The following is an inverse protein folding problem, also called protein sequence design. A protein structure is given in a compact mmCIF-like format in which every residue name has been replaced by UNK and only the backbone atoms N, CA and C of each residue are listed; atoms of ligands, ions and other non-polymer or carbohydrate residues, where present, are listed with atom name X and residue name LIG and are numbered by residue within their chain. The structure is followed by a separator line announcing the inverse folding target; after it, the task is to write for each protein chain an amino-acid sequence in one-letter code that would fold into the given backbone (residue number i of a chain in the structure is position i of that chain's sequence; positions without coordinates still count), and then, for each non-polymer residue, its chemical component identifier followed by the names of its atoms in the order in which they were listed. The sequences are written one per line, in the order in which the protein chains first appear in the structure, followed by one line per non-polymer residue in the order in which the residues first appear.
data_IF_559899868858
#
_entry.id   IF_559899868858
#
_cell.length_a   1.000
_cell.length_b   1.000
_cell.length_c   1.000
_cell.angle_alpha   90.00
_cell.angle_beta   90.00
_cell.angle_gamma   90.00
#
_symmetry.space_group_name_H-M   'P 1'
#
loop_
_entity.id
_entity.type
_entity.pdbx_description
1 polymer ?
#
# COMPACT_ATOMS: atom_id res chain seq x y z
N UNK A 1 16.68 -11.44 -18.37
CA UNK A 1 15.70 -10.44 -18.84
C UNK A 1 14.97 -9.73 -17.76
N UNK A 2 14.45 -8.40 -17.79
CA UNK A 2 13.82 -7.47 -16.78
C UNK A 2 12.16 -7.85 -17.01
N UNK A 3 12.09 -9.42 -16.88
CA UNK A 3 10.15 -9.61 -17.09
C UNK A 3 10.26 -10.18 -16.00
N UNK A 4 11.20 -11.03 -14.92
CA UNK A 4 11.42 -11.58 -13.41
C UNK A 4 10.79 -11.09 -12.61
N UNK A 5 10.74 -9.93 -12.71
CA UNK A 5 9.80 -8.85 -11.12
C UNK A 5 8.78 -8.54 -11.09
N UNK A 6 7.57 -9.07 -10.45
CA UNK A 6 6.47 -8.17 -10.75
C UNK A 6 6.70 -7.17 -10.47
N UNK A 7 6.18 -6.08 -11.00
CA UNK A 7 6.42 -4.70 -11.12
C UNK A 7 6.09 -4.21 -9.54
N UNK A 8 7.23 -3.55 -9.04
CA UNK A 8 6.49 -3.23 -7.73
C UNK A 8 6.41 -1.53 -7.63
N UNK A 9 5.25 -1.85 -8.09
CA UNK A 9 4.84 -0.52 -8.37
C UNK A 9 5.02 0.57 -6.86
N UNK A 10 5.94 1.65 -7.01
CA UNK A 10 6.16 2.44 -5.43
C UNK A 10 4.58 3.26 -5.14
N UNK A 11 4.38 3.11 -3.88
CA UNK A 11 3.20 3.60 -3.39
C UNK A 11 3.08 4.77 -3.16
N UNK A 12 4.08 5.58 -2.97
CA UNK A 12 3.86 7.46 -3.43
C UNK A 12 4.19 7.42 -4.73
N UNK A 13 3.48 9.01 -5.10
CA UNK A 13 4.21 9.58 -6.39
C UNK A 13 4.79 10.59 -5.83
N UNK A 14 5.87 10.50 -6.86
CA UNK A 14 6.88 11.74 -6.89
C UNK A 14 6.48 13.37 -6.87
N UNK A 15 6.36 14.09 -5.63
CA UNK A 15 5.81 15.67 -6.07
C UNK A 15 4.54 15.54 -5.28
N UNK A 16 3.89 14.27 -5.13
CA UNK A 16 2.26 14.72 -4.43
C UNK A 16 2.39 14.19 -2.74
N UNK A 17 2.43 14.89 -2.04
CA UNK A 17 2.21 14.34 -0.92
C UNK A 17 0.78 14.20 -0.07
N UNK A 18 0.80 12.71 0.80
CA UNK A 18 0.19 12.57 1.46
C UNK A 18 -0.65 11.55 0.58
N UNK A 19 -0.41 11.19 -0.96
CA UNK A 19 -0.89 9.89 -1.82
C UNK A 19 -0.41 8.69 -1.26
N UNK A 20 -1.29 7.99 -1.40
CA UNK A 20 -0.69 6.49 -1.53
C UNK A 20 -1.92 5.47 -2.26
N UNK A 21 -0.78 4.56 -3.46
CA UNK A 21 -1.77 3.80 -4.36
C UNK A 21 -1.64 2.46 -3.69
N UNK A 22 -3.06 1.75 -3.31
CA UNK A 22 -3.52 0.73 -2.93
C UNK A 22 -4.09 0.35 -4.13
N UNK A 23 -4.35 -1.46 -3.93
CA UNK A 23 -5.43 -2.29 -4.44
C UNK A 23 -4.32 -3.46 -5.22
N UNK A 24 -5.56 -4.66 -6.16
CA UNK A 24 -4.98 -5.49 -6.37
C UNK A 24 -3.81 -5.74 -7.88
N UNK A 25 -3.88 -4.28 -8.32
CA UNK A 25 -2.61 -4.28 -9.90
C UNK A 25 -1.35 -3.04 -8.78
N UNK A 26 -1.34 -3.06 -7.48
CA UNK A 26 -0.46 -2.28 -7.09
C UNK A 26 0.21 -3.01 -6.11
N UNK A 27 0.22 -4.41 -6.06
CA UNK A 27 1.05 -5.42 -5.21
C UNK A 27 1.29 -6.41 -5.84
N UNK A 28 1.87 -7.32 -5.75
CA UNK A 28 2.21 -8.58 -6.18
C UNK A 28 1.37 -9.69 -5.44
N UNK A 29 1.23 -10.45 -6.17
CA UNK A 29 0.09 -11.55 -5.83
C UNK A 29 -1.95 -11.70 -6.34
N UNK A 30 -1.48 -10.05 -6.55
CA UNK A 30 -2.97 -9.96 -7.26
C UNK A 30 -4.53 -10.24 -6.48
N UNK A 31 -5.63 -10.06 -6.99
CA UNK A 31 -6.89 -10.68 -6.39
C UNK A 31 -7.60 -9.07 -5.35
N UNK A 32 -8.60 -9.82 -5.12
CA UNK A 32 -9.95 -8.90 -4.28
C UNK A 32 -8.89 -8.92 -2.58
N UNK A 33 -8.41 -10.30 -1.66
CA UNK A 33 -7.84 -9.71 -0.73
C UNK A 33 -6.76 -9.12 -0.65
N UNK A 34 -5.81 -8.79 -1.42
CA UNK A 34 -4.25 -7.91 -1.98
C UNK A 34 -5.11 -6.64 -1.67
N UNK A 35 -5.99 -6.09 -2.21
CA UNK A 35 -6.28 -4.86 -2.30
C UNK A 35 -6.45 -4.43 -1.01
N UNK A 36 -7.95 -5.42 -0.06
CA UNK A 36 -7.86 -5.15 1.38
C UNK A 36 -6.46 -5.25 2.16
N UNK A 37 -5.97 -5.81 2.03
CA UNK A 37 -4.37 -5.83 2.58
C UNK A 37 -3.28 -4.93 2.45
N UNK A 38 -3.60 -4.28 1.31
CA UNK A 38 -2.32 -3.14 0.93
C UNK A 38 -3.27 -1.88 1.41
N UNK A 39 -4.52 -1.24 1.57
CA UNK A 39 -5.24 -0.48 2.12
C UNK A 39 -5.34 -0.55 3.99
N UNK A 40 -4.68 -2.06 4.71
CA UNK A 40 -4.75 -1.69 6.01
C UNK A 40 -3.31 -1.67 6.17
N UNK A 41 -2.27 -2.34 5.83
CA UNK A 41 -0.52 -1.79 5.53
C UNK A 41 -0.52 -0.32 4.89
N UNK A 42 -0.95 0.28 4.48
CA UNK A 42 -1.21 1.58 4.30
C UNK A 42 -1.34 2.49 5.07
N UNK A 43 -2.40 2.06 5.33
CA UNK A 43 -3.48 2.83 6.92
C UNK A 43 -2.30 3.23 8.20
N UNK A 44 -1.63 1.67 8.72
CA UNK A 44 -0.31 1.80 9.80
C UNK A 44 0.15 2.55 9.18
N UNK A 45 1.02 2.53 8.20
CA UNK A 45 1.96 3.61 7.58
C UNK A 45 1.47 5.29 7.91
N UNK A 46 0.77 5.76 7.58
CA UNK A 46 0.18 6.37 7.73
C UNK A 46 -0.25 6.87 8.92
N UNK A 47 -0.33 6.09 9.93
CA UNK A 47 -0.83 6.13 11.63
C UNK A 47 0.46 6.64 12.46
N UNK A 48 1.94 5.57 11.75
CA UNK A 48 3.01 5.92 11.96
C UNK A 48 3.48 6.97 11.72
N UNK A 49 3.35 7.76 10.32
CA UNK A 49 3.92 8.94 10.11
C UNK A 49 2.98 10.18 10.62
N UNK A 50 1.56 9.86 11.54
CA UNK A 50 0.92 10.84 12.17
C UNK A 50 1.28 10.99 13.55
N UNK A 51 2.36 9.75 14.37
CA UNK A 51 2.20 9.53 15.42
C UNK A 51 1.53 9.08 16.15
N UNK A 52 0.08 8.33 15.26
CA UNK A 52 -1.49 7.96 15.76
C UNK A 52 -1.05 6.46 16.19
N UNK A 53 -1.51 5.61 17.16
CA UNK A 53 -1.44 4.29 17.09
C UNK A 53 -2.42 4.05 16.42
N UNK A 54 -1.94 2.76 15.70
CA UNK A 54 -3.25 2.09 14.50
C UNK A 54 -4.08 1.23 15.45
N UNK A 55 -5.36 1.43 15.05
CA UNK A 55 -6.40 0.88 15.90
C UNK A 55 -7.58 0.13 14.69
N UNK A 56 -7.71 -1.42 15.38
CA UNK A 56 -8.75 -1.99 14.86
C UNK A 56 -10.22 -1.97 15.52
N UNK A 57 -11.54 -2.13 14.87
CA UNK A 57 -12.83 -2.44 15.37
C UNK A 57 -12.41 -3.71 16.10
N UNK A 58 -12.28 -3.86 17.17
CA UNK A 58 -12.90 -5.02 17.80
C UNK A 58 -14.44 -5.72 17.51
#
# INVERSE_FOLDING_TARGET
LPSMIPEFIKKELPGLKNFYLIGQWTTPGGGVSTAFLSGRDITQVICKKDKKRFRTCS
#
